data_IF_201610639828
#
_entry.id   IF_201610639828
#
_cell.length_a   1.000
_cell.length_b   1.000
_cell.length_c   1.000
_cell.angle_alpha   90.00
_cell.angle_beta   90.00
_cell.angle_gamma   90.00
#
_symmetry.space_group_name_H-M   'P 1'
#
loop_
_entity.id
_entity.type
_entity.pdbx_description
1 polymer ?
#
# COMPACT_ATOMS: atom_id res chain seq x y z
N UNK A 1 -6.24 10.98 6.26
CA UNK A 1 -4.57 10.95 6.67
C UNK A 1 -4.47 10.25 4.93
N UNK A 2 -5.03 9.41 4.52
CA UNK A 2 -4.92 9.00 2.88
C UNK A 2 -5.18 9.59 1.91
N UNK A 3 -5.56 10.71 2.11
CA UNK A 3 -5.97 11.96 0.82
C UNK A 3 -5.38 12.99 0.99
N UNK A 4 -5.02 13.25 2.10
CA UNK A 4 -4.70 14.86 2.81
C UNK A 4 -3.48 15.00 1.74
N UNK A 5 -3.52 16.85 1.16
CA UNK A 5 -2.83 17.17 0.48
C UNK A 5 -1.50 17.31 1.47
N UNK A 6 -1.90 18.52 2.39
CA UNK A 6 -0.68 18.57 3.44
C UNK A 6 0.30 17.16 3.70
N UNK A 7 -0.05 15.98 3.67
CA UNK A 7 0.53 14.82 3.66
C UNK A 7 1.14 13.93 2.45
N UNK A 8 0.07 14.47 1.21
CA UNK A 8 0.43 13.69 0.30
C UNK A 8 1.11 13.94 -1.01
N UNK A 9 0.85 15.79 -1.04
CA UNK A 9 0.68 16.44 -2.28
C UNK A 9 -1.03 16.92 -2.66
N UNK A 10 -0.34 17.65 -4.07
CA UNK A 10 -1.50 17.85 -4.77
C UNK A 10 -2.60 16.48 -5.66
N UNK A 11 -1.46 15.24 -5.65
CA UNK A 11 -1.97 14.40 -6.39
C UNK A 11 -2.49 13.17 -5.07
N UNK A 12 -3.00 13.63 -4.08
CA UNK A 12 -3.45 12.80 -2.91
C UNK A 12 -4.69 12.16 -3.35
N UNK A 13 -5.17 12.45 -4.65
CA UNK A 13 -6.21 11.64 -4.69
C UNK A 13 -6.21 10.91 -6.56
N UNK A 14 -5.06 10.86 -6.89
CA UNK A 14 -4.65 10.16 -8.06
C UNK A 14 -4.36 8.62 -7.62
N UNK A 15 -4.50 7.98 -8.46
CA UNK A 15 -4.01 6.29 -8.56
C UNK A 15 -2.35 6.45 -9.14
N UNK A 16 -1.25 6.40 -7.70
CA UNK A 16 0.02 6.48 -8.63
C UNK A 16 0.90 5.31 -7.83
N UNK A 17 0.93 4.28 -8.10
CA UNK A 17 1.24 3.00 -7.66
C UNK A 17 3.29 3.13 -7.32
N UNK A 18 3.62 4.25 -8.13
CA UNK A 18 5.13 4.78 -7.97
C UNK A 18 5.43 5.00 -6.78
N UNK A 19 4.59 5.56 -6.31
CA UNK A 19 4.41 6.55 -4.66
C UNK A 19 5.40 5.01 -3.97
N UNK A 20 4.69 4.31 -3.79
CA UNK A 20 5.02 3.26 -2.64
C UNK A 20 6.55 2.22 -3.29
N UNK A 21 7.36 2.61 -4.09
CA UNK A 21 8.32 2.39 -4.91
C UNK A 21 9.82 3.27 -4.73
N UNK A 22 10.74 2.47 -4.09
CA UNK A 22 12.29 3.12 -4.45
C UNK A 22 12.32 3.69 -5.76
N UNK A 23 13.31 4.85 -5.66
CA UNK A 23 14.08 5.53 -6.99
C UNK A 23 14.64 4.69 -7.56
N UNK A 24 15.57 4.38 -6.78
CA UNK A 24 16.82 3.62 -7.24
C UNK A 24 16.51 1.78 -7.36
N UNK A 25 15.58 0.87 -7.16
CA UNK A 25 15.88 -0.40 -7.40
C UNK A 25 14.48 -0.94 -7.82
N UNK A 26 13.52 0.14 -7.35
CA UNK A 26 11.99 -0.32 -7.37
C UNK A 26 11.43 -0.92 -6.84
N UNK A 27 12.36 -1.33 -5.23
CA UNK A 27 11.65 -1.92 -3.96
C UNK A 27 10.61 -1.49 -3.74
N UNK A 28 10.06 -1.86 -2.95
CA UNK A 28 8.61 -1.62 -2.15
C UNK A 28 8.87 -0.69 -1.24
N UNK A 29 8.57 0.36 -0.94
CA UNK A 29 9.03 1.02 0.23
C UNK A 29 7.52 1.10 1.28
N UNK A 30 7.40 0.49 2.27
CA UNK A 30 6.70 0.41 3.69
C UNK A 30 6.29 1.36 3.80
N UNK A 31 5.16 2.40 4.04
CA UNK A 31 5.17 3.97 4.49
C UNK A 31 5.04 3.84 5.91
N UNK A 32 4.32 4.53 6.43
CA UNK A 32 4.04 4.73 8.60
C UNK A 32 3.20 4.09 8.35
N UNK A 33 2.34 3.61 9.45
CA UNK A 33 1.66 2.80 9.24
C UNK A 33 0.40 4.04 9.98
N UNK A 34 1.05 5.18 10.35
CA UNK A 34 0.29 6.11 11.07
C UNK A 34 0.01 7.30 9.85
N UNK A 35 0.91 7.23 8.53
CA UNK A 35 1.03 7.84 7.74
C UNK A 35 -0.55 7.00 6.55
N UNK A 36 -0.99 5.88 6.76
CA UNK A 36 -1.54 5.01 5.81
C UNK A 36 -1.92 4.19 6.93
N UNK A 37 -3.03 4.93 7.88
CA UNK A 37 -3.76 3.88 8.94
C UNK A 37 -4.85 2.66 8.03
N UNK A 38 -4.32 2.09 7.00
CA UNK A 38 -5.37 1.07 6.47
C UNK A 38 -5.45 -0.42 7.65
N UNK A 39 -4.27 -0.71 8.08
CA UNK A 39 -4.40 -1.60 8.91
C UNK A 39 -4.45 -1.01 10.30
N UNK A 40 -4.77 0.55 10.58
CA UNK A 40 -4.63 0.93 11.69
C UNK A 40 -2.82 1.24 12.62
N UNK A 41 -2.29 1.31 13.47
CA UNK A 41 -1.40 1.57 14.32
C UNK A 41 -1.44 1.39 15.63
N UNK A 42 -0.07 1.38 16.20
CA UNK A 42 0.07 0.74 16.98
C UNK A 42 -0.72 -0.24 17.91
N UNK A 43 -0.90 -0.28 19.36
CA UNK A 43 -1.58 -1.77 20.10
C UNK A 43 -2.81 -2.09 19.37
N UNK A 44 -3.54 -1.45 18.04
CA UNK A 44 -5.24 -1.52 17.99
C UNK A 44 -5.13 -1.66 16.35
N UNK A 45 -3.53 -2.36 15.51
CA UNK A 45 -3.18 -2.74 14.68
C UNK A 45 -3.96 -3.84 13.79
N UNK A 46 -4.27 -3.81 13.09
CA UNK A 46 -4.98 -5.63 12.16
C UNK A 46 -3.90 -6.66 12.61
N UNK A 47 -4.16 -7.46 13.35
CA UNK A 47 -3.38 -8.31 13.46
C UNK A 47 -3.51 -9.96 12.09
N UNK A 48 -4.18 -9.55 11.33
CA UNK A 48 -4.36 -9.91 9.94
C UNK A 48 -3.93 -9.31 8.63
N UNK A 49 -3.25 -8.45 8.89
CA UNK A 49 -2.13 -7.48 7.98
C UNK A 49 -1.40 -8.40 6.89
N UNK A 50 -0.57 -9.24 7.71
CA UNK A 50 0.27 -9.94 6.87
C UNK A 50 -0.58 -10.70 5.74
N UNK A 51 -1.02 -11.29 6.34
CA UNK A 51 -2.02 -12.57 5.96
C UNK A 51 -2.92 -12.27 4.62
N UNK A 52 -3.30 -10.47 4.71
CA UNK A 52 -4.30 -9.74 4.31
C UNK A 52 -3.41 -9.64 2.61
N UNK A 53 -2.08 -8.89 3.27
CA UNK A 53 -0.88 -8.87 1.56
C UNK A 53 -0.81 -10.16 1.02
N UNK A 54 -0.33 -11.51 1.95
CA UNK A 54 -0.62 -12.31 1.04
C UNK A 54 -1.37 -13.11 0.15
N UNK A 55 -2.84 -13.15 0.73
CA UNK A 55 -4.42 -13.33 0.20
C UNK A 55 -4.08 -12.24 -1.30
N UNK A 56 -4.14 -10.91 -0.94
CA UNK A 56 -4.01 -10.13 -2.32
C UNK A 56 -3.14 -10.15 -3.27
N UNK A 57 -1.76 -10.53 -2.96
CA UNK A 57 -0.49 -10.63 -3.61
C UNK A 57 -0.97 -11.95 -4.51
N UNK A 58 -1.17 -13.10 -3.85
CA UNK A 58 -1.55 -14.69 -4.65
C UNK A 58 -2.94 -14.50 -5.67
N UNK A 59 -3.97 -13.96 -5.23
CA UNK A 59 -5.05 -13.24 -6.07
C UNK A 59 -4.51 -12.49 -7.21
N UNK A 60 -4.16 -11.48 -7.10
CA UNK A 60 -3.46 -10.77 -8.22
C UNK A 60 -2.53 -11.38 -9.06
N UNK A 61 -1.53 -12.41 -8.94
CA UNK A 61 -0.47 -12.94 -9.32
C UNK A 61 -1.58 -13.95 -10.23
N UNK A 62 -2.61 -14.84 -9.68
CA UNK A 62 -3.05 -15.70 -10.26
C UNK A 62 -4.21 -15.22 -11.57
N UNK A 63 -4.72 -14.02 -11.46
CA UNK A 63 -5.59 -13.34 -12.06
C UNK A 63 -4.84 -13.13 -13.37
N UNK A 64 -3.47 -12.40 -12.80
CA UNK A 64 -2.34 -11.77 -14.29
C UNK A 64 -2.25 -13.25 -14.48
N UNK A 65 -1.91 -14.24 -14.43
CA UNK A 65 -1.34 -14.99 -14.76
C UNK A 65 -2.17 -15.64 -15.90
N UNK A 66 -2.85 -16.12 -15.76
CA UNK A 66 -4.72 -15.96 -16.24
C UNK A 66 -5.40 -15.58 -17.39
N UNK A 67 -5.45 -14.62 -17.25
CA UNK A 67 -6.28 -13.64 -18.17
C UNK A 67 -5.70 -12.23 -18.89
N UNK A 68 -3.83 -11.88 -18.61
CA UNK A 68 -3.24 -11.12 -19.21
C UNK A 68 -2.24 -12.32 -19.59
#
# INVERSE_FOLDING_TARGET
MGRMEGIWGKNCGEYLPERWLKDDDGTCQLESAFRIPIFLAGARMCLGKDLAYIQMKSIAASVMERFE
#
